data_IF_649957634759
#
_entry.id   IF_649957634759
#
_cell.length_a   1.000
_cell.length_b   1.000
_cell.length_c   1.000
_cell.angle_alpha   90.00
_cell.angle_beta   90.00
_cell.angle_gamma   90.00
#
_symmetry.space_group_name_H-M   'P 1'
#
loop_
_entity.id
_entity.type
_entity.pdbx_description
1 polymer ?
#
# COMPACT_ATOMS: atom_id res chain seq x y z
N UNK A 1 -8.07 -22.93 38.17
CA UNK A 1 -9.62 -22.36 37.41
C UNK A 1 -9.58 -21.47 36.79
N UNK A 2 -9.82 -21.89 35.37
CA UNK A 2 -9.73 -20.98 34.13
C UNK A 2 -8.36 -21.43 33.18
N UNK A 3 -8.31 -22.27 32.55
CA UNK A 3 -8.76 -22.52 31.18
C UNK A 3 -8.87 -21.49 30.49
N UNK A 4 -8.05 -21.16 29.87
CA UNK A 4 -7.79 -20.56 28.27
C UNK A 4 -7.56 -21.74 27.56
N UNK A 5 -8.73 -22.08 26.66
CA UNK A 5 -8.66 -22.96 25.82
C UNK A 5 -7.66 -22.73 24.82
N UNK A 6 -7.41 -24.51 24.63
CA UNK A 6 -7.02 -24.76 23.11
C UNK A 6 -7.33 -23.63 22.19
N UNK A 7 -6.49 -22.58 21.29
CA UNK A 7 -6.53 -22.53 20.62
C UNK A 7 -5.82 -23.09 19.07
N UNK A 8 -6.34 -24.75 19.07
CA UNK A 8 -5.91 -25.53 17.89
C UNK A 8 -6.70 -25.20 16.57
N UNK A 9 -5.76 -24.44 16.25
CA UNK A 9 -6.56 -23.93 14.60
C UNK A 9 -5.47 -24.57 13.39
N UNK A 10 -6.31 -25.61 13.33
CA UNK A 10 -5.51 -26.23 12.01
C UNK A 10 -5.01 -25.40 10.86
N UNK A 11 -4.05 -25.85 10.53
CA UNK A 11 -3.02 -25.12 9.11
C UNK A 11 -4.08 -25.56 8.27
N UNK A 12 -4.82 -25.24 7.78
CA UNK A 12 -5.58 -24.85 6.17
C UNK A 12 -4.61 -24.45 5.12
N UNK A 13 -3.80 -25.21 4.72
CA UNK A 13 -2.56 -24.69 3.39
C UNK A 13 -3.88 -24.89 1.96
N UNK A 14 -4.30 -23.63 1.36
CA UNK A 14 -4.74 -24.04 -0.05
C UNK A 14 -3.96 -23.94 -0.91
N UNK A 15 -3.41 -24.69 -1.11
CA UNK A 15 -2.87 -25.13 -2.76
C UNK A 15 -2.73 -24.17 -3.34
N UNK A 16 -1.74 -23.30 -4.11
CA UNK A 16 -1.42 -22.02 -4.41
C UNK A 16 -1.76 -22.93 -6.18
N UNK A 17 -2.99 -22.49 -6.77
CA UNK A 17 -2.95 -22.63 -7.72
C UNK A 17 -1.57 -21.86 -9.08
N UNK A 18 -1.37 -23.09 -9.58
CA UNK A 18 0.25 -22.60 -10.61
C UNK A 18 -0.57 -21.47 -11.06
N UNK A 19 0.50 -20.59 -11.42
CA UNK A 19 0.30 -19.44 -12.24
C UNK A 19 0.77 -19.44 -13.79
N UNK A 20 -0.18 -19.30 -14.50
CA UNK A 20 0.44 -19.60 -15.74
C UNK A 20 1.62 -18.90 -16.56
N UNK A 21 2.47 -19.06 -17.11
CA UNK A 21 3.54 -18.17 -17.41
C UNK A 21 2.98 -16.89 -18.11
N UNK A 22 3.26 -16.02 -17.99
CA UNK A 22 2.89 -14.71 -18.78
C UNK A 22 3.47 -14.62 -20.03
N UNK A 23 2.93 -14.77 -21.34
CA UNK A 23 3.75 -14.57 -22.58
C UNK A 23 3.48 -12.38 -22.77
N UNK A 24 4.82 -12.43 -23.32
CA UNK A 24 4.92 -11.42 -23.98
C UNK A 24 4.79 -9.67 -22.98
N UNK A 25 6.41 -9.31 -23.34
CA UNK A 25 6.83 -7.78 -23.25
C UNK A 25 5.96 -7.44 -25.21
N UNK A 26 4.52 -6.24 -24.22
CA UNK A 26 4.41 -5.46 -25.46
C UNK A 26 4.61 -3.52 -24.60
N UNK A 27 4.95 -2.94 -24.69
CA UNK A 27 5.46 -1.79 -25.54
C UNK A 27 4.68 -0.83 -24.00
N UNK A 28 6.13 -0.35 -23.72
CA UNK A 28 6.00 1.17 -23.11
C UNK A 28 5.32 2.24 -24.06
N UNK A 29 4.25 2.59 -24.15
CA UNK A 29 3.95 3.54 -24.66
C UNK A 29 4.36 4.82 -23.49
N UNK A 30 5.64 5.33 -23.64
CA UNK A 30 6.21 7.06 -23.23
C UNK A 30 5.41 7.63 -24.05
N UNK A 31 3.98 7.86 -23.84
CA UNK A 31 3.37 8.67 -24.49
C UNK A 31 2.81 10.43 -23.39
N UNK A 32 3.73 11.65 -24.21
CA UNK A 32 3.36 12.84 -22.58
C UNK A 32 1.68 12.44 -23.11
N UNK A 33 1.17 12.58 -21.62
CA UNK A 33 -0.33 12.55 -21.30
C UNK A 33 -0.86 13.87 -22.02
N UNK A 34 -1.96 13.88 -22.42
CA UNK A 34 -2.57 14.87 -22.78
C UNK A 34 -2.62 16.09 -21.78
N UNK A 35 -2.06 17.18 -21.81
CA UNK A 35 -2.55 18.02 -20.41
C UNK A 35 -3.99 18.79 -20.96
N UNK A 36 -4.96 18.20 -19.62
CA UNK A 36 -6.54 18.60 -19.50
C UNK A 36 -6.12 19.11 -17.88
N UNK A 37 -6.41 19.96 -17.51
CA UNK A 37 -6.36 20.47 -16.62
C UNK A 37 -6.64 20.01 -15.16
N UNK A 38 -6.37 18.82 -15.10
CA UNK A 38 -6.90 17.73 -13.85
C UNK A 38 -4.98 18.13 -13.02
N UNK A 39 -5.23 18.27 -11.59
CA UNK A 39 -3.48 18.23 -10.73
C UNK A 39 -3.36 16.64 -11.24
N UNK A 40 -1.97 16.40 -11.45
CA UNK A 40 -1.33 15.12 -11.21
C UNK A 40 -1.79 14.16 -10.32
N UNK A 41 -2.63 13.11 -10.80
CA UNK A 41 -3.07 11.98 -9.65
C UNK A 41 -1.99 11.30 -9.02
N UNK A 42 -1.89 10.43 -7.52
CA UNK A 42 -1.14 9.46 -7.17
C UNK A 42 -0.68 8.26 -8.55
N UNK A 43 0.83 8.04 -8.89
CA UNK A 43 1.19 7.63 -9.58
C UNK A 43 1.19 5.64 -8.71
N UNK A 44 1.10 4.92 -9.71
CA UNK A 44 1.61 3.46 -8.90
C UNK A 44 2.66 3.10 -8.44
N UNK A 45 4.34 3.83 -8.84
CA UNK A 45 5.06 3.50 -7.85
C UNK A 45 4.82 4.39 -6.41
N UNK A 46 4.44 5.66 -6.12
CA UNK A 46 4.16 6.01 -5.12
C UNK A 46 2.90 5.43 -3.77
N UNK A 47 1.86 4.90 -4.69
CA UNK A 47 0.51 4.25 -4.39
C UNK A 47 1.63 2.69 -3.32
N UNK A 48 2.44 1.90 -4.54
CA UNK A 48 3.20 0.90 -3.85
C UNK A 48 3.82 1.05 -2.88
N UNK A 49 4.55 2.20 -3.05
CA UNK A 49 5.40 2.83 -1.94
C UNK A 49 4.32 2.92 -0.93
N UNK A 50 3.48 3.52 -0.66
CA UNK A 50 2.52 3.64 0.69
C UNK A 50 1.81 2.22 1.34
N UNK A 51 2.00 1.40 0.45
CA UNK A 51 1.55 0.48 1.15
C UNK A 51 2.52 -0.33 1.65
N UNK A 52 3.78 -0.28 0.84
CA UNK A 52 5.15 -0.67 1.35
C UNK A 52 5.43 -0.46 2.98
N UNK A 53 5.24 0.86 3.49
CA UNK A 53 5.56 1.96 4.23
C UNK A 53 4.29 1.58 5.16
N UNK A 54 3.40 0.84 5.48
CA UNK A 54 2.37 0.49 6.16
C UNK A 54 2.49 -1.02 6.47
N UNK A 55 2.56 -1.78 5.65
CA UNK A 55 3.09 -2.88 5.71
C UNK A 55 4.19 -3.27 6.52
N UNK A 56 5.36 -2.43 6.81
CA UNK A 56 6.04 -2.52 7.64
C UNK A 56 5.92 -2.14 8.74
N UNK A 57 4.68 -1.46 9.22
CA UNK A 57 4.36 -1.22 10.40
C UNK A 57 3.41 -2.32 10.90
N UNK A 58 2.78 -4.02 9.92
CA UNK A 58 2.39 -4.59 10.27
C UNK A 58 0.98 -4.52 9.65
N UNK A 59 0.43 -3.57 9.00
CA UNK A 59 -0.20 -3.18 8.17
C UNK A 59 -1.00 -4.06 7.08
N UNK A 60 -1.88 -4.56 7.08
CA UNK A 60 -1.95 -5.56 6.19
C UNK A 60 -2.54 -4.55 4.64
N UNK A 61 -2.42 -5.27 3.29
CA UNK A 61 -2.87 -4.69 2.40
C UNK A 61 -4.57 -3.86 2.08
N UNK A 62 -5.13 -4.67 2.69
CA UNK A 62 -6.65 -4.66 2.79
C UNK A 62 -7.01 -3.42 3.94
N UNK A 63 -6.05 -3.48 4.88
CA UNK A 63 -6.40 -2.49 5.95
C UNK A 63 -5.35 -1.24 5.70
N UNK A 64 -4.42 -1.16 4.57
CA UNK A 64 -3.61 -0.17 4.62
C UNK A 64 -4.35 0.79 3.23
N UNK A 65 -5.14 -0.18 2.69
CA UNK A 65 -6.15 0.48 1.50
C UNK A 65 -7.20 1.41 2.44
N UNK A 66 -7.82 0.84 2.82
CA UNK A 66 -8.96 1.36 3.95
C UNK A 66 -8.34 2.82 4.55
N UNK A 67 -6.98 2.79 5.27
CA UNK A 67 -6.53 3.79 6.15
C UNK A 67 -6.41 4.78 5.10
N UNK A 68 -5.51 4.35 4.05
CA UNK A 68 -5.32 5.64 2.76
C UNK A 68 -6.53 6.18 2.50
N UNK A 69 -7.87 5.29 1.93
CA UNK A 69 -8.81 6.09 1.44
C UNK A 69 -9.68 7.31 2.69
N UNK A 70 -9.14 6.76 4.22
CA UNK A 70 -10.00 7.73 5.24
C UNK A 70 -9.10 8.55 5.51
N UNK A 71 -7.86 8.53 5.34
CA UNK A 71 -6.83 9.40 5.14
C UNK A 71 -7.60 10.77 4.25
N UNK A 72 -6.80 10.24 3.31
CA UNK A 72 -7.12 11.28 2.12
C UNK A 72 -8.77 11.56 1.80
N UNK A 73 -9.71 11.10 3.01
CA UNK A 73 -11.31 11.41 2.62
C UNK A 73 -11.73 10.82 1.14
N UNK A 74 -11.05 10.02 0.07
CA UNK A 74 -11.70 9.63 -1.09
C UNK A 74 -12.07 8.36 -0.82
N UNK A 75 -12.73 8.30 -1.80
CA UNK A 75 -13.92 6.68 -1.83
C UNK A 75 -12.54 5.76 -3.39
N UNK A 76 -12.16 6.39 -3.88
CA UNK A 76 -10.30 5.29 -4.62
C UNK A 76 -9.42 6.42 -4.61
N UNK A 77 -7.97 5.42 -4.12
CA UNK A 77 -7.13 5.52 -4.00
C UNK A 77 -6.65 6.44 -5.40
N UNK A 78 -7.45 6.42 -6.77
CA UNK A 78 -7.10 6.94 -7.66
C UNK A 78 -7.27 8.01 -7.98
N UNK A 79 -8.37 8.98 -6.65
CA UNK A 79 -8.46 10.29 -6.93
C UNK A 79 -7.55 11.07 -5.84
N UNK A 80 -6.67 10.39 -5.21
CA UNK A 80 -5.52 10.91 -4.49
C UNK A 80 -4.49 11.94 -5.63
N UNK A 81 -4.11 12.70 -4.93
CA UNK A 81 -3.31 14.18 -5.88
C UNK A 81 -1.73 13.18 -5.53
N UNK A 82 -0.83 13.63 -6.51
CA UNK A 82 0.59 13.38 -6.61
C UNK A 82 1.17 14.23 -5.60
N UNK A 83 0.54 15.40 -5.03
CA UNK A 83 1.20 16.25 -4.11
C UNK A 83 1.02 15.66 -2.57
N UNK A 84 -0.16 15.03 -2.18
CA UNK A 84 -0.85 14.53 -0.79
C UNK A 84 0.06 13.30 -0.93
N UNK A 85 -0.37 12.18 -1.95
CA UNK A 85 1.13 11.43 -1.48
C UNK A 85 2.40 11.38 -1.43
N UNK A 86 2.98 12.33 -1.55
CA UNK A 86 4.09 12.56 -1.40
C UNK A 86 4.16 13.11 -0.38
N UNK A 87 3.30 14.02 0.34
CA UNK A 87 3.24 14.41 1.51
C UNK A 87 3.40 13.22 2.69
N UNK A 88 2.39 12.62 2.36
CA UNK A 88 2.05 11.06 3.49
C UNK A 88 3.47 10.23 3.64
N UNK A 89 4.26 10.12 2.56
CA UNK A 89 5.05 9.47 2.55
C UNK A 89 6.30 10.01 3.04
N UNK A 90 6.51 11.33 3.23
CA UNK A 90 7.48 11.97 4.18
C UNK A 90 6.58 12.51 5.44
N UNK A 91 5.51 12.51 5.81
CA UNK A 91 4.98 12.05 7.00
C UNK A 91 5.61 10.45 7.85
N UNK A 92 5.01 9.80 6.94
CA UNK A 92 5.49 8.04 7.25
C UNK A 92 6.61 7.37 7.10
N UNK A 93 7.46 8.35 6.67
CA UNK A 93 9.42 7.55 6.81
C UNK A 93 9.53 8.48 8.00
N UNK A 94 9.24 9.88 8.34
CA UNK A 94 9.67 10.67 9.50
C UNK A 94 9.46 9.61 10.79
N UNK A 95 7.92 9.53 10.99
CA UNK A 95 7.47 8.55 11.67
C UNK A 95 8.09 7.25 12.46
N UNK A 96 8.75 6.92 10.87
CA UNK A 96 9.74 5.03 10.92
C UNK A 96 10.81 5.76 11.79
N UNK A 97 11.35 7.12 11.08
CA UNK A 97 12.38 6.96 11.72
C UNK A 97 12.81 7.61 12.69
N UNK A 98 11.45 8.56 13.79
CA UNK A 98 11.69 8.50 15.06
C UNK A 98 11.27 7.34 15.63
N UNK A 99 10.74 5.87 15.65
CA UNK A 99 10.28 5.01 16.56
C UNK A 99 11.62 4.12 15.97
N UNK A 100 12.57 4.09 15.14
CA UNK A 100 13.17 3.26 14.68
C UNK A 100 14.88 3.65 15.89
N UNK A 101 14.88 5.07 15.45
CA UNK A 101 16.36 5.87 15.92
C UNK A 101 15.62 6.51 17.61
N UNK A 102 14.97 6.42 18.41
CA UNK A 102 14.62 6.93 19.51
C UNK A 102 15.12 5.92 20.59
N UNK A 103 16.16 5.46 20.66
CA UNK A 103 16.88 4.68 21.58
C UNK A 103 18.29 5.11 22.08
N UNK A 104 18.73 6.52 22.81
CA UNK A 104 20.31 7.02 22.64
C UNK A 104 19.52 7.72 24.27
#
# INVERSE_FOLDING_TARGET
MRLIADCEVEILEPEAPAVPELPARRDRPNGPAPAQGDEPRMTEPQKRYLFRLLAQQGTEAKQAEAHLKNYFRVQNLRDVSKAGASQLIEELIADQKEASGGAA
#
